data_IF_254893048103
#
_entry.id   IF_254893048103
#
_cell.length_a   1.000
_cell.length_b   1.000
_cell.length_c   1.000
_cell.angle_alpha   90.00
_cell.angle_beta   90.00
_cell.angle_gamma   90.00
#
_symmetry.space_group_name_H-M   'P 1'
#
loop_
_entity.id
_entity.type
_entity.pdbx_description
1 polymer ?
#
# COMPACT_ATOMS: atom_id res chain seq x y z
N UNK A 1 8.88 18.55 -20.20
CA UNK A 1 8.74 17.30 -21.01
C UNK A 1 9.32 15.91 -20.48
N UNK A 2 10.53 15.49 -19.86
CA UNK A 2 11.29 14.42 -19.48
C UNK A 2 10.59 13.85 -18.10
N UNK A 3 9.61 14.70 -17.36
CA UNK A 3 8.82 14.70 -16.30
C UNK A 3 7.98 14.03 -16.94
N UNK A 4 7.56 14.19 -17.61
CA UNK A 4 5.85 13.18 -17.85
C UNK A 4 5.96 12.00 -18.98
N UNK A 5 6.90 11.75 -19.18
CA UNK A 5 7.32 10.33 -19.71
C UNK A 5 7.77 9.73 -18.76
N UNK A 6 8.38 9.67 -17.80
CA UNK A 6 9.09 9.40 -16.19
C UNK A 6 7.78 8.56 -15.74
N UNK A 7 6.84 9.37 -15.49
CA UNK A 7 5.83 8.86 -14.69
C UNK A 7 4.88 8.18 -14.92
N UNK A 8 4.30 8.26 -16.46
CA UNK A 8 3.27 6.67 -16.61
C UNK A 8 5.06 5.22 -17.03
N UNK A 9 6.04 5.19 -17.63
CA UNK A 9 7.08 4.43 -16.99
C UNK A 9 6.93 3.65 -15.82
N UNK A 10 7.43 4.93 -14.92
CA UNK A 10 7.32 4.42 -13.30
C UNK A 10 6.51 3.68 -12.77
N UNK A 11 5.11 4.22 -12.94
CA UNK A 11 4.05 3.60 -12.53
C UNK A 11 3.75 2.19 -13.74
N UNK A 12 3.42 2.13 -14.48
CA UNK A 12 3.66 0.84 -15.62
C UNK A 12 4.40 -0.44 -14.89
N UNK A 13 6.24 0.05 -14.62
CA UNK A 13 6.82 -0.74 -14.19
C UNK A 13 6.50 -1.26 -12.47
N UNK A 14 5.47 -0.19 -11.47
CA UNK A 14 5.42 -0.56 -10.40
C UNK A 14 4.36 -1.64 -10.02
N UNK A 15 3.58 -1.29 -11.23
CA UNK A 15 2.11 -2.55 -11.36
C UNK A 15 2.59 -3.71 -11.59
N UNK A 16 3.80 -4.03 -12.58
CA UNK A 16 4.28 -4.92 -13.43
C UNK A 16 4.54 -5.58 -11.94
N UNK A 17 5.41 -5.14 -11.25
CA UNK A 17 6.32 -5.73 -9.82
C UNK A 17 5.36 -5.91 -8.76
N UNK A 18 4.03 -5.18 -8.73
CA UNK A 18 3.52 -5.45 -7.32
C UNK A 18 2.29 -6.89 -8.31
N UNK A 19 2.46 -6.78 -9.11
CA UNK A 19 1.17 -7.77 -9.53
C UNK A 19 1.25 -9.23 -9.26
N UNK A 20 2.69 -9.74 -9.22
CA UNK A 20 3.33 -11.01 -8.87
C UNK A 20 3.13 -11.16 -6.95
N UNK A 21 3.19 -10.21 -6.47
CA UNK A 21 3.34 -10.12 -4.98
C UNK A 21 2.59 -11.33 -4.40
N UNK A 22 0.83 -11.41 -4.78
CA UNK A 22 -0.02 -12.04 -3.96
C UNK A 22 0.03 -13.28 -4.56
N UNK A 23 0.84 -13.54 -5.65
CA UNK A 23 0.75 -15.04 -6.18
C UNK A 23 2.29 -15.70 -5.13
N UNK A 24 3.40 -15.18 -5.59
CA UNK A 24 4.51 -15.04 -4.67
C UNK A 24 4.11 -15.75 -3.39
N UNK A 25 3.40 -14.93 -2.44
CA UNK A 25 2.92 -15.00 -1.39
C UNK A 25 2.34 -16.30 -1.49
N UNK A 26 1.40 -16.73 -1.86
CA UNK A 26 0.23 -18.13 -1.93
C UNK A 26 1.04 -19.47 -2.37
N UNK A 27 2.72 -19.11 -2.93
CA UNK A 27 3.11 -19.75 -3.33
C UNK A 27 3.93 -20.62 -2.35
N UNK A 28 4.30 -19.94 -0.99
CA UNK A 28 4.60 -19.91 0.32
C UNK A 28 4.58 -21.08 1.10
N UNK A 29 4.59 -22.27 0.94
CA UNK A 29 3.83 -22.85 2.03
C UNK A 29 5.17 -23.19 3.47
N UNK A 30 3.94 -23.16 4.52
CA UNK A 30 4.76 -23.23 6.05
C UNK A 30 5.37 -22.57 6.47
N UNK A 31 5.02 -21.21 6.05
CA UNK A 31 5.53 -19.78 6.77
C UNK A 31 4.38 -18.93 7.29
N UNK A 32 4.51 -18.36 8.81
CA UNK A 32 3.88 -17.77 9.23
C UNK A 32 3.62 -16.27 8.68
N UNK A 33 1.93 -16.27 8.21
CA UNK A 33 1.70 -14.95 8.38
C UNK A 33 2.47 -13.35 8.61
N UNK A 34 3.21 -13.55 10.03
CA UNK A 34 3.42 -12.64 10.55
C UNK A 34 4.74 -12.53 9.85
N UNK A 35 5.56 -14.00 9.68
CA UNK A 35 6.77 -13.83 9.45
C UNK A 35 6.85 -13.05 7.83
N UNK A 36 5.82 -13.70 6.61
CA UNK A 36 5.66 -12.98 5.49
C UNK A 36 5.46 -11.75 5.52
N UNK A 37 4.62 -10.95 6.40
CA UNK A 37 4.63 -9.66 6.53
C UNK A 37 5.63 -8.98 7.34
N UNK A 38 6.54 -9.10 8.05
CA UNK A 38 7.83 -8.64 8.20
C UNK A 38 8.86 -8.91 7.44
N UNK A 39 9.34 -10.06 6.84
CA UNK A 39 10.26 -9.74 5.79
C UNK A 39 9.93 -8.80 4.97
N UNK A 40 8.87 -8.52 4.12
CA UNK A 40 8.11 -7.83 2.96
C UNK A 40 8.53 -5.87 3.67
N UNK A 41 7.79 -6.23 5.04
CA UNK A 41 8.14 -4.78 5.59
C UNK A 41 9.46 -4.10 6.02
N UNK A 42 10.20 -4.91 6.47
CA UNK A 42 11.56 -4.94 6.62
C UNK A 42 12.87 -4.65 5.85
N UNK A 43 12.42 -5.79 4.75
CA UNK A 43 13.52 -5.54 3.26
C UNK A 43 12.94 -4.15 2.41
N UNK A 44 11.55 -3.76 2.77
CA UNK A 44 11.57 -2.58 2.29
C UNK A 44 12.10 -1.42 2.63
N UNK A 45 12.01 -1.10 4.50
CA UNK A 45 12.27 -0.31 5.07
C UNK A 45 13.91 -0.40 5.32
N UNK A 46 14.80 -0.96 4.61
CA UNK A 46 16.28 -1.70 5.06
C UNK A 46 16.79 -0.72 3.82
N UNK A 47 15.82 -1.13 2.10
CA UNK A 47 16.28 -0.73 1.03
C UNK A 47 15.91 1.11 1.05
N UNK A 48 15.27 1.54 1.67
CA UNK A 48 14.41 2.80 1.75
C UNK A 48 15.34 3.28 3.35
N UNK A 49 15.66 3.02 3.78
CA UNK A 49 16.53 3.35 4.99
C UNK A 49 18.24 4.45 4.51
N UNK A 50 18.72 3.94 3.15
CA UNK A 50 20.10 5.03 2.91
C UNK A 50 19.78 6.05 2.09
N UNK A 51 18.51 6.12 1.73
CA UNK A 51 18.02 7.42 0.78
C UNK A 51 17.38 8.05 2.16
N UNK A 52 16.88 8.11 2.93
CA UNK A 52 16.35 8.37 4.35
C UNK A 52 17.13 9.28 5.02
N UNK A 53 18.53 8.38 5.09
CA UNK A 53 19.73 8.76 5.75
C UNK A 53 20.28 10.12 4.78
N UNK A 54 20.35 9.33 3.56
CA UNK A 54 21.51 10.56 2.69
C UNK A 54 20.40 11.90 2.82
N UNK A 55 19.25 11.60 2.65
CA UNK A 55 18.66 12.89 2.92
C UNK A 55 18.20 13.63 4.24
N UNK A 56 18.92 13.42 5.09
CA UNK A 56 18.56 14.09 6.59
C UNK A 56 17.27 13.84 6.99
N UNK A 57 16.45 13.41 6.26
CA UNK A 57 15.15 13.08 6.92
C UNK A 57 14.75 12.59 8.18
N UNK A 58 15.53 12.45 8.70
CA UNK A 58 15.48 12.00 10.33
C UNK A 58 16.12 13.42 10.81
N UNK A 59 16.93 14.01 10.81
CA UNK A 59 17.43 15.20 11.58
C UNK A 59 16.41 16.41 12.47
N UNK A 60 14.97 16.33 11.59
CA UNK A 60 14.17 17.52 12.37
C UNK A 60 12.73 16.56 12.68
N UNK A 61 12.77 15.06 12.71
CA UNK A 61 11.41 14.77 13.21
C UNK A 61 11.16 15.22 14.70
N UNK A 62 10.65 15.74 15.15
CA UNK A 62 9.90 16.31 16.41
C UNK A 62 8.97 15.04 16.61
N UNK A 63 8.95 14.90 18.56
CA UNK A 63 8.38 13.68 18.97
C UNK A 63 6.93 13.33 19.04
N UNK A 64 6.67 14.78 18.47
CA UNK A 64 4.57 14.46 17.71
C UNK A 64 4.68 13.71 16.71
N UNK A 65 5.68 14.10 15.66
CA UNK A 65 5.94 13.15 14.40
C UNK A 65 6.67 11.77 14.47
N UNK A 66 7.26 11.63 15.29
CA UNK A 66 7.66 10.70 15.33
C UNK A 66 6.63 9.39 16.00
N UNK A 67 6.03 10.07 16.59
CA UNK A 67 4.79 9.43 17.31
C UNK A 67 3.50 9.05 16.62
N UNK A 68 3.54 9.88 15.64
CA UNK A 68 2.41 9.99 14.04
C UNK A 68 2.79 8.50 13.53
N UNK A 69 4.09 8.45 13.06
CA UNK A 69 4.75 7.97 12.09
C UNK A 69 5.37 6.29 12.98
N UNK A 70 5.11 6.22 14.69
CA UNK A 70 5.05 4.75 15.08
C UNK A 70 3.52 4.42 14.91
N UNK A 71 2.62 5.38 15.22
CA UNK A 71 1.35 4.68 15.06
C UNK A 71 0.39 4.29 13.67
N UNK A 72 1.63 5.31 12.58
CA UNK A 72 0.80 4.95 10.87
C UNK A 72 1.65 3.11 10.56
N UNK A 73 2.66 3.44 10.82
CA UNK A 73 3.15 2.24 11.31
C UNK A 73 3.05 0.85 11.66
N UNK A 74 2.08 1.20 13.11
CA UNK A 74 1.27 0.09 13.62
C UNK A 74 0.40 0.02 12.73
N UNK A 75 -0.33 0.54 11.95
CA UNK A 75 -1.75 0.79 11.36
C UNK A 75 -1.44 -0.22 10.16
N UNK A 76 0.29 0.35 8.92
CA UNK A 76 0.85 -0.12 8.02
C UNK A 76 0.94 -1.91 8.42
N UNK A 77 1.39 -1.76 9.70
CA UNK A 77 1.45 -3.82 9.90
C UNK A 77 0.37 -4.45 9.89
N UNK A 78 -0.53 -4.37 10.47
CA UNK A 78 -2.01 -4.80 10.64
C UNK A 78 -2.47 -4.68 9.68
N UNK A 79 -2.17 -3.86 8.53
CA UNK A 79 -2.78 -3.80 6.79
C UNK A 79 -2.14 -4.66 6.30
N UNK A 80 -0.67 -5.40 6.24
CA UNK A 80 -0.03 -6.29 5.58
C UNK A 80 -0.54 -7.82 6.42
N UNK A 81 -0.37 -8.00 7.75
CA UNK A 81 -0.61 -9.01 8.46
C UNK A 81 -2.38 -9.88 7.56
N UNK A 82 -3.36 -8.33 8.06
CA UNK A 82 -4.45 -8.85 7.28
C UNK A 82 -4.94 -9.69 5.78
N UNK A 83 -3.93 -8.46 5.25
CA UNK A 83 -3.96 -8.75 3.67
C UNK A 83 -3.25 -10.09 3.44
N UNK A 84 -2.31 -10.55 4.54
CA UNK A 84 -1.53 -11.65 3.53
C UNK A 84 -2.47 -12.99 4.50
N UNK A 85 -2.95 -12.67 5.26
CA UNK A 85 -4.60 -13.65 5.97
C UNK A 85 -5.31 -13.94 4.91
N UNK A 86 -5.56 -12.40 4.69
CA UNK A 86 -6.51 -13.02 3.60
C UNK A 86 -6.24 -13.73 2.36
N UNK A 87 -5.33 -14.05 1.95
CA UNK A 87 -4.92 -14.98 1.17
C UNK A 87 -4.41 -16.26 1.04
N UNK A 88 -4.67 -16.51 2.67
CA UNK A 88 -5.14 -18.24 3.03
C UNK A 88 -6.86 -18.39 3.14
N UNK A 89 -7.30 -17.72 3.07
CA UNK A 89 -9.13 -17.75 3.42
C UNK A 89 -9.82 -17.37 2.12
N UNK A 90 -8.98 -16.85 1.17
CA UNK A 90 -10.04 -16.43 -0.16
C UNK A 90 -8.70 -16.99 -1.41
N UNK A 91 -9.43 -16.63 -2.73
CA UNK A 91 -9.00 -16.91 -3.86
C UNK A 91 -7.89 -15.10 -3.90
N UNK A 92 -6.70 -15.67 -4.74
CA UNK A 92 -5.95 -14.53 -4.89
C UNK A 92 -6.70 -13.35 -5.87
N UNK A 93 -7.62 -14.11 -6.82
CA UNK A 93 -8.41 -12.82 -7.70
C UNK A 93 -9.43 -11.96 -6.40
N UNK A 94 -10.04 -12.67 -5.91
CA UNK A 94 -11.05 -12.04 -4.58
C UNK A 94 -9.97 -11.03 -4.03
N UNK A 95 -8.95 -11.62 -3.33
CA UNK A 95 -8.31 -11.09 -2.35
C UNK A 95 -7.76 -9.22 -2.79
N UNK A 96 -7.08 -9.89 -4.10
CA UNK A 96 -6.82 -8.36 -4.74
C UNK A 96 -8.16 -7.47 -4.97
N UNK A 97 -8.83 -8.04 -5.39
CA UNK A 97 -10.14 -7.09 -5.95
C UNK A 97 -10.80 -6.47 -5.23
N UNK A 98 -10.85 -7.24 -3.27
CA UNK A 98 -11.20 -6.39 -2.56
C UNK A 98 -10.12 -5.14 -1.95
N UNK A 99 -8.86 -5.70 -1.68
CA UNK A 99 -7.76 -4.59 -1.88
C UNK A 99 -7.81 -3.26 -2.87
N UNK A 100 -7.95 -3.70 -3.79
CA UNK A 100 -8.25 -2.28 -4.42
C UNK A 100 -9.35 -1.58 -4.37
N UNK A 101 -10.62 -1.97 -3.64
CA UNK A 101 -11.44 -1.02 -3.52
C UNK A 101 -11.02 0.02 -2.09
N UNK A 102 -9.54 0.16 -1.85
CA UNK A 102 -8.99 1.13 -0.87
C UNK A 102 -9.59 2.46 -1.23
N UNK A 103 -9.42 2.87 -2.54
CA UNK A 103 -9.86 4.27 -2.77
C UNK A 103 -11.35 4.58 -2.41
N UNK A 104 -12.09 4.15 -2.18
CA UNK A 104 -13.19 3.93 -1.61
C UNK A 104 -13.24 4.70 0.08
N UNK A 105 -12.53 3.62 0.71
CA UNK A 105 -12.15 4.16 2.30
C UNK A 105 -11.33 5.67 1.88
N UNK A 106 -10.09 5.70 1.83
CA UNK A 106 -9.83 7.13 1.19
C UNK A 106 -10.46 8.04 0.79
N UNK A 107 -11.51 7.87 -0.12
CA UNK A 107 -12.40 9.17 -0.35
C UNK A 107 -13.44 9.05 1.19
N UNK A 108 -13.97 7.96 1.28
CA UNK A 108 -14.67 8.48 3.12
C UNK A 108 -13.75 9.36 4.01
N UNK A 109 -12.67 8.51 4.28
CA UNK A 109 -11.91 9.23 5.41
C UNK A 109 -11.31 10.64 4.48
N UNK A 110 -10.88 11.25 3.34
CA UNK A 110 -10.88 12.32 3.29
C UNK A 110 -12.18 13.43 3.82
N UNK A 111 -13.40 12.85 3.52
CA UNK A 111 -14.29 13.79 3.92
C UNK A 111 -14.54 13.88 5.32
N UNK A 112 -14.43 12.15 6.03
CA UNK A 112 -14.57 12.71 7.35
C UNK A 112 -13.35 12.92 8.41
N UNK A 113 -12.17 13.24 8.19
CA UNK A 113 -10.76 13.47 8.95
C UNK A 113 -10.36 14.94 8.32
N UNK A 114 -10.45 15.56 7.11
CA UNK A 114 -10.01 16.54 6.05
C UNK A 114 -11.44 17.51 5.76
N UNK A 115 -12.86 16.96 5.72
CA UNK A 115 -13.48 17.64 5.38
C UNK A 115 -13.65 18.13 3.63
N UNK A 116 -12.92 17.65 2.77
CA UNK A 116 -12.63 17.76 1.90
C UNK A 116 -13.72 16.83 1.12
N UNK A 117 -14.81 17.05 0.09
CA UNK A 117 -15.12 15.82 -0.63
C UNK A 117 -15.19 15.44 -1.50
N UNK A 118 -15.12 13.82 -2.11
CA UNK A 118 -14.15 13.16 -2.80
C UNK A 118 -14.69 14.02 -4.83
N UNK A 119 -13.68 14.25 -5.49
CA UNK A 119 -13.94 14.59 -6.82
C UNK A 119 -14.93 14.30 -7.90
N UNK A 120 -15.52 14.55 -8.34
CA UNK A 120 -16.12 13.59 -9.75
C UNK A 120 -15.32 13.06 -9.84
N UNK A 121 -14.05 12.90 -10.59
CA UNK A 121 -13.29 12.17 -11.00
C UNK A 121 -12.76 10.67 -10.68
N UNK A 122 -12.60 11.26 -9.27
CA UNK A 122 -12.25 9.97 -8.04
C UNK A 122 -13.75 8.81 -7.57
N UNK A 123 -14.65 9.69 -7.92
CA UNK A 123 -15.72 8.67 -8.10
C UNK A 123 -16.34 7.91 -9.35
N UNK A 124 -15.64 8.73 -10.03
CA UNK A 124 -15.61 7.95 -11.71
C UNK A 124 -14.52 6.45 -11.45
N UNK A 125 -13.66 7.44 -10.88
CA UNK A 125 -12.43 6.53 -10.61
C UNK A 125 -12.83 5.19 -10.14
N UNK A 126 -13.46 5.23 -8.80
CA UNK A 126 -13.93 4.40 -8.01
C UNK A 126 -14.98 3.62 -8.68
N UNK A 127 -15.74 3.82 -9.15
CA UNK A 127 -16.25 3.32 -10.00
C UNK A 127 -15.93 2.12 -11.41
N UNK A 128 -15.03 2.80 -11.83
CA UNK A 128 -14.55 2.43 -12.82
C UNK A 128 -13.42 0.98 -12.16
N UNK A 129 -12.61 1.55 -11.22
CA UNK A 129 -11.68 0.25 -10.47
C UNK A 129 -12.46 -0.69 -9.81
N UNK A 130 -13.49 -0.37 -8.89
CA UNK A 130 -14.75 -1.39 -8.83
C UNK A 130 -15.03 -2.38 -9.56
N UNK A 131 -15.75 -1.87 -10.94
CA UNK A 131 -16.41 -2.58 -12.01
C UNK A 131 -15.05 -3.17 -12.60
N UNK A 132 -14.10 -2.94 -12.73
CA UNK A 132 -13.16 -3.80 -13.18
C UNK A 132 -12.46 -4.97 -12.67
N UNK A 133 -12.86 -5.06 -11.39
CA UNK A 133 -12.58 -6.07 -10.55
C UNK A 133 -13.24 -7.33 -10.45
N UNK A 134 -14.60 -6.95 -11.15
CA UNK A 134 -15.53 -8.35 -11.11
C UNK A 134 -15.45 -8.60 -12.58
#
# INVERSE_FOLDING_TARGET
>A
MKKEILLPSTLTLGIIVISFGAIIIRMIEGASVFAISAWRLGVASIVLLPFALHRRALRSVGLRAALLSGLSGAFLSAHFILWVASLDYTSVASSVVLVSTSPIFVGLGARLFINEPPSFILKIAIALAVGGGV
#
